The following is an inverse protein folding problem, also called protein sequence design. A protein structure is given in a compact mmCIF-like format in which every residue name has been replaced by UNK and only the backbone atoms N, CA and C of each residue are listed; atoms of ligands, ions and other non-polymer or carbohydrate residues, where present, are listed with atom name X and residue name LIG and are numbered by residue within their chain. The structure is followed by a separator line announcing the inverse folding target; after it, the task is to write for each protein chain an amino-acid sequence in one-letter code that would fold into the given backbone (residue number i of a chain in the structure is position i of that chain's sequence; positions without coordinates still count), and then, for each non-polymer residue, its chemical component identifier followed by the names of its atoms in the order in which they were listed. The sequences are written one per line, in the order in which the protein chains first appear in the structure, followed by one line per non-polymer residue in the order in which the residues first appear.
data_IF_837095872429
#
_entry.id   IF_837095872429
#
_cell.length_a   1.000
_cell.length_b   1.000
_cell.length_c   1.000
_cell.angle_alpha   90.00
_cell.angle_beta   90.00
_cell.angle_gamma   90.00
#
_symmetry.space_group_name_H-M   'P 1'
#
loop_
_entity.id
_entity.type
_entity.pdbx_description
1 polymer ?
#
# COMPACT_ATOMS: atom_id res chain seq x y z
N UNK A 1 15.88 15.42 -18.66
CA UNK A 1 15.79 14.88 -17.86
C UNK A 1 14.75 15.22 -16.68
N UNK A 2 14.93 16.02 -15.56
CA UNK A 2 14.57 16.85 -14.73
C UNK A 2 12.82 17.18 -15.27
N UNK A 3 12.80 18.02 -16.22
CA UNK A 3 11.40 18.34 -16.41
C UNK A 3 10.02 17.15 -16.23
N UNK A 4 10.86 16.06 -17.42
CA UNK A 4 9.93 14.71 -17.19
C UNK A 4 9.81 14.32 -16.33
N UNK A 5 10.80 14.60 -15.13
CA UNK A 5 10.38 13.64 -14.18
C UNK A 5 9.34 14.54 -13.17
N UNK A 6 9.64 16.51 -13.35
CA UNK A 6 8.41 16.98 -12.57
C UNK A 6 7.63 16.93 -13.00
N UNK A 7 6.54 16.94 -14.29
CA UNK A 7 5.76 16.46 -14.87
C UNK A 7 5.11 15.20 -14.80
N UNK A 8 5.79 14.00 -14.46
CA UNK A 8 5.32 13.28 -13.92
C UNK A 8 5.04 12.91 -12.81
N UNK A 9 5.81 13.41 -11.91
CA UNK A 9 5.53 13.34 -10.10
C UNK A 9 3.90 14.05 -10.19
N UNK A 10 4.04 15.62 -10.92
CA UNK A 10 2.85 16.56 -10.43
C UNK A 10 1.38 15.35 -11.33
N UNK A 11 1.33 15.59 -12.25
CA UNK A 11 0.38 14.38 -13.35
C UNK A 11 -0.06 13.46 -12.32
N UNK A 12 0.99 12.51 -12.18
CA UNK A 12 0.91 11.71 -11.25
C UNK A 12 0.19 11.87 -10.02
N UNK A 13 0.68 12.80 -8.80
CA UNK A 13 -0.02 12.93 -7.64
C UNK A 13 -1.77 13.52 -8.25
N UNK A 14 -1.84 14.13 -8.89
CA UNK A 14 -2.71 14.63 -9.26
C UNK A 14 -4.19 13.52 -9.94
N UNK A 15 -3.68 12.44 -10.93
CA UNK A 15 -4.61 11.75 -11.00
C UNK A 15 -4.56 10.60 -10.06
N UNK A 16 -3.95 10.79 -8.91
CA UNK A 16 -4.16 9.95 -8.03
C UNK A 16 -5.54 10.29 -6.98
N UNK A 17 -5.10 11.36 -6.87
CA UNK A 17 -6.88 12.09 -6.33
C UNK A 17 -7.83 12.25 -6.98
N UNK A 18 -7.85 12.74 -8.53
CA UNK A 18 -8.70 12.51 -9.10
C UNK A 18 -9.31 11.27 -9.78
N UNK A 19 -8.27 10.49 -10.11
CA UNK A 19 -8.83 9.12 -10.77
C UNK A 19 -8.80 8.01 -10.06
N UNK A 20 -7.83 7.61 -9.20
CA UNK A 20 -8.04 6.30 -8.49
C UNK A 20 -8.76 6.36 -7.43
N UNK A 21 -8.77 7.55 -6.65
CA UNK A 21 -9.87 7.45 -5.66
C UNK A 21 -11.05 6.74 -6.03
N UNK A 22 -11.76 7.84 -6.87
CA UNK A 22 -13.10 7.48 -6.87
C UNK A 22 -13.34 6.11 -7.68
N UNK A 23 -12.57 6.17 -8.36
CA UNK A 23 -11.89 4.96 -8.73
C UNK A 23 -12.21 2.97 -8.05
N UNK A 24 -11.28 3.21 -6.40
CA UNK A 24 -11.43 2.32 -5.53
C UNK A 24 -12.81 2.14 -4.58
N UNK A 25 -13.05 3.83 -5.21
CA UNK A 25 -14.77 3.72 -4.32
C UNK A 25 -15.62 2.82 -4.72
N UNK A 26 -15.81 3.18 -6.12
CA UNK A 26 -16.75 2.45 -7.17
C UNK A 26 -16.09 1.03 -7.46
N UNK A 27 -15.55 0.64 -7.27
CA UNK A 27 -15.13 -0.87 -7.25
C UNK A 27 -15.02 -1.69 -6.00
N UNK A 28 -15.57 -0.60 -4.97
CA UNK A 28 -16.02 -1.20 -3.82
C UNK A 28 -14.71 -2.01 -2.97
N UNK A 29 -13.52 -1.42 -3.09
CA UNK A 29 -12.27 -2.04 -2.56
C UNK A 29 -12.14 -1.44 -0.80
N UNK A 30 -12.37 -3.23 -0.19
CA UNK A 30 -12.25 -3.14 1.07
C UNK A 30 -11.33 -3.30 1.93
N UNK A 31 -10.98 -2.55 3.32
CA UNK A 31 -9.46 -2.54 3.99
C UNK A 31 -9.19 -3.54 3.80
N UNK A 32 -9.93 -4.55 3.98
CA UNK A 32 -9.05 -6.52 4.01
C UNK A 32 -8.17 -6.59 3.14
N UNK A 33 -8.29 -6.17 2.17
CA UNK A 33 -7.53 -6.27 0.87
C UNK A 33 -5.95 -5.28 1.19
N UNK A 34 -6.00 -4.34 1.75
CA UNK A 34 -5.03 -3.38 2.12
C UNK A 34 -4.09 -3.95 3.29
N UNK A 35 -4.91 -4.66 4.09
CA UNK A 35 -4.26 -5.09 5.23
C UNK A 35 -3.19 -6.69 4.91
N UNK A 36 -1.91 -5.99 5.20
CA UNK A 36 -1.06 -7.47 5.30
C UNK A 36 -1.48 -8.41 5.98
N UNK A 37 -0.96 -9.74 5.62
CA UNK A 37 -2.00 -10.68 6.27
C UNK A 37 -1.22 -10.96 7.54
N UNK A 38 -1.76 -11.13 8.33
CA UNK A 38 -0.59 -11.40 9.53
C UNK A 38 -0.24 -12.51 10.03
N UNK A 39 1.32 -12.12 10.11
CA UNK A 39 2.16 -13.50 9.63
C UNK A 39 1.98 -13.55 10.78
N UNK A 40 1.06 -15.11 10.98
CA UNK A 40 0.88 -16.06 12.00
C UNK A 40 2.72 -16.49 12.55
N UNK A 41 2.71 -15.68 13.97
CA UNK A 41 4.27 -16.10 14.21
C UNK A 41 3.91 -17.67 14.27
N UNK A 42 4.42 -18.51 14.03
CA UNK A 42 4.91 -19.97 13.95
C UNK A 42 4.55 -20.27 15.42
N UNK A 43 3.92 -21.18 15.66
CA UNK A 43 3.56 -21.24 17.56
C UNK A 43 4.80 -21.64 18.27
N UNK A 44 5.56 -20.44 18.77
CA UNK A 44 6.67 -21.03 19.91
C UNK A 44 7.96 -19.35 19.48
N UNK A 45 7.09 -18.63 18.73
CA UNK A 45 8.56 -17.42 19.13
C UNK A 45 8.11 -16.49 20.15
N UNK A 46 8.66 -16.51 21.29
CA UNK A 46 8.67 -15.37 21.79
C UNK A 46 9.51 -14.19 21.52
N UNK A 47 9.55 -12.78 22.14
CA UNK A 47 10.20 -11.62 21.21
C UNK A 47 11.35 -11.26 21.65
N UNK A 48 12.36 -12.04 21.25
CA UNK A 48 13.89 -12.38 21.81
C UNK A 48 14.40 -12.86 20.60
N UNK A 49 13.66 -13.94 19.53
CA UNK A 49 14.26 -14.37 18.78
C UNK A 49 15.41 -15.47 18.92
N UNK A 50 15.53 -16.24 19.60
CA UNK A 50 15.78 -17.45 19.74
C UNK A 50 15.17 -18.45 19.21
N UNK A 51 15.54 -19.23 18.74
CA UNK A 51 15.20 -20.91 18.66
C UNK A 51 16.25 -21.68 19.62
N UNK A 52 15.59 -22.41 20.53
CA UNK A 52 16.08 -23.46 21.18
C UNK A 52 15.41 -24.93 21.25
#
# INVERSE_FOLDING_TARGET
FALALTIGILFGIYSSVLVASPLVMWLGVSREQFVQPKKERPAGMTDDGAVV
#
